data_IF_667551776976
#
_entry.id   IF_667551776976
#
_cell.length_a   1.000
_cell.length_b   1.000
_cell.length_c   1.000
_cell.angle_alpha   90.00
_cell.angle_beta   90.00
_cell.angle_gamma   90.00
#
_symmetry.space_group_name_H-M   'P 1'
#
loop_
_entity.id
_entity.type
_entity.pdbx_description
1 polymer ?
#
# COMPACT_ATOMS: atom_id res chain seq x y z
N UNK A 1 -33.59 -7.80 -73.98
CA UNK A 1 -33.16 -8.91 -73.58
C UNK A 1 -33.73 -8.27 -71.53
N UNK A 2 -34.85 -9.17 -71.46
CA UNK A 2 -35.07 -8.72 -70.14
C UNK A 2 -34.23 -8.81 -68.61
N UNK A 3 -33.80 -8.23 -68.51
CA UNK A 3 -32.40 -8.26 -67.14
C UNK A 3 -33.48 -9.10 -66.17
N UNK A 4 -33.24 -9.96 -65.40
CA UNK A 4 -33.64 -11.17 -64.91
C UNK A 4 -33.67 -10.38 -63.10
N UNK A 5 -34.64 -9.89 -62.41
CA UNK A 5 -34.52 -8.63 -61.24
C UNK A 5 -34.57 -9.90 -60.33
N UNK A 6 -34.89 -11.12 -60.77
CA UNK A 6 -34.83 -12.38 -59.39
C UNK A 6 -33.08 -12.52 -59.15
N UNK A 7 -32.58 -12.51 -60.10
CA UNK A 7 -31.22 -13.25 -59.93
C UNK A 7 -30.06 -11.68 -58.71
N UNK A 8 -30.92 -10.62 -59.21
CA UNK A 8 -29.81 -9.38 -58.37
C UNK A 8 -30.37 -9.67 -56.58
N UNK A 9 -31.53 -10.12 -56.61
CA UNK A 9 -32.37 -10.26 -55.23
C UNK A 9 -31.59 -11.46 -54.60
N UNK A 10 -31.55 -12.84 -55.22
CA UNK A 10 -31.08 -13.49 -55.14
C UNK A 10 -29.29 -13.61 -54.89
N UNK A 11 -28.66 -12.65 -55.20
CA UNK A 11 -26.83 -12.74 -55.07
C UNK A 11 -27.02 -11.38 -53.61
N UNK A 12 -27.70 -10.47 -53.51
CA UNK A 12 -27.54 -9.83 -52.30
C UNK A 12 -28.44 -10.68 -50.97
N UNK A 13 -29.39 -11.56 -51.22
CA UNK A 13 -29.82 -12.46 -50.14
C UNK A 13 -29.08 -13.05 -49.05
N UNK A 14 -27.87 -13.80 -50.61
CA UNK A 14 -26.66 -14.44 -50.24
C UNK A 14 -25.45 -13.96 -49.45
N UNK A 15 -25.29 -12.58 -50.00
CA UNK A 15 -23.91 -11.99 -49.04
C UNK A 15 -24.61 -11.08 -48.15
N UNK A 16 -25.63 -10.68 -47.74
CA UNK A 16 -26.08 -10.35 -46.45
C UNK A 16 -26.48 -11.45 -44.95
N UNK A 17 -26.64 -12.87 -45.49
CA UNK A 17 -26.66 -13.88 -44.88
C UNK A 17 -24.92 -14.74 -44.28
N UNK A 18 -24.15 -14.16 -45.28
CA UNK A 18 -22.13 -14.24 -44.48
C UNK A 18 -21.95 -12.99 -43.44
N UNK A 19 -22.96 -12.11 -43.68
CA UNK A 19 -21.87 -11.06 -42.94
C UNK A 19 -22.62 -11.01 -41.28
N UNK A 20 -23.24 -12.47 -40.45
CA UNK A 20 -23.93 -11.97 -39.37
C UNK A 20 -23.39 -13.03 -38.40
N UNK A 21 -21.91 -14.09 -39.05
CA UNK A 21 -21.31 -14.87 -38.23
C UNK A 21 -20.13 -14.77 -37.79
N UNK A 22 -19.95 -13.39 -37.27
CA UNK A 22 -18.89 -13.23 -36.15
C UNK A 22 -19.72 -13.40 -34.79
N UNK A 23 -19.59 -14.40 -34.29
CA UNK A 23 -19.45 -14.86 -32.93
C UNK A 23 -18.38 -14.19 -32.26
N UNK A 24 -18.59 -12.90 -32.14
CA UNK A 24 -17.79 -11.81 -31.17
C UNK A 24 -17.88 -13.03 -29.66
N UNK A 25 -16.42 -13.91 -30.00
CA UNK A 25 -16.19 -13.93 -28.40
C UNK A 25 -16.17 -13.27 -28.27
N UNK A 26 -17.48 -12.59 -26.47
CA UNK A 26 -16.90 -11.98 -25.25
C UNK A 26 -16.53 -13.11 -24.63
N UNK A 27 -15.26 -12.88 -24.64
CA UNK A 27 -14.03 -13.89 -23.17
C UNK A 27 -14.82 -12.98 -21.83
N UNK A 28 -16.38 -13.35 -21.46
CA UNK A 28 -16.62 -13.09 -20.21
C UNK A 28 -15.46 -13.86 -19.74
N UNK A 29 -14.23 -13.44 -19.06
CA UNK A 29 -13.29 -13.96 -17.95
C UNK A 29 -14.23 -13.99 -16.58
N UNK A 30 -14.36 -15.31 -16.62
CA UNK A 30 -14.95 -15.91 -15.50
C UNK A 30 -13.54 -15.89 -14.87
N UNK A 31 -13.19 -14.74 -13.90
CA UNK A 31 -12.30 -14.50 -13.42
C UNK A 31 -13.17 -15.74 -11.84
N UNK A 32 -12.64 -16.91 -11.44
CA UNK A 32 -12.72 -18.12 -10.21
C UNK A 32 -12.75 -16.57 -9.16
N UNK A 33 -14.21 -17.15 -8.61
CA UNK A 33 -14.50 -16.15 -7.33
C UNK A 33 -12.92 -15.82 -6.24
N UNK A 34 -12.38 -16.44 -6.45
CA UNK A 34 -11.03 -16.47 -5.62
C UNK A 34 -9.92 -16.50 -6.63
N UNK A 35 -9.21 -15.44 -6.76
CA UNK A 35 -7.89 -14.85 -6.99
C UNK A 35 -7.10 -14.76 -6.41
N UNK A 36 -6.19 -15.31 -6.23
CA UNK A 36 -5.35 -15.08 -5.53
C UNK A 36 -4.91 -13.69 -4.78
N UNK A 37 -4.81 -12.83 -4.01
CA UNK A 37 -4.50 -12.13 -3.46
C UNK A 37 -2.92 -11.56 -3.69
N UNK A 38 -2.94 -10.88 -4.73
CA UNK A 38 -1.38 -10.32 -5.72
C UNK A 38 -0.51 -9.83 -4.83
N UNK A 39 0.78 -9.99 -4.17
CA UNK A 39 1.36 -9.38 -2.91
C UNK A 39 2.09 -8.37 -3.65
N UNK A 40 2.18 -7.30 -3.33
CA UNK A 40 2.51 -6.10 -3.69
C UNK A 40 4.36 -6.48 -3.59
N UNK A 41 4.39 -6.94 -2.65
CA UNK A 41 6.14 -6.44 -2.07
C UNK A 41 6.47 -7.64 -2.66
N UNK A 42 6.22 -9.03 -2.38
CA UNK A 42 7.09 -9.76 -3.32
C UNK A 42 6.50 -9.97 -5.38
N UNK A 43 5.77 -9.89 -5.75
CA UNK A 43 4.96 -10.22 -6.86
C UNK A 43 5.15 -9.00 -7.53
N UNK A 44 5.09 -7.53 -7.09
CA UNK A 44 4.20 -6.04 -8.02
C UNK A 44 6.09 -5.52 -7.91
N UNK A 45 6.38 -5.13 -6.52
CA UNK A 45 7.24 -3.96 -6.75
C UNK A 45 8.79 -4.82 -7.26
N UNK A 46 9.16 -5.87 -7.57
CA UNK A 46 10.29 -6.09 -7.97
C UNK A 46 10.49 -6.28 -9.47
N UNK A 47 9.10 -5.94 -10.24
CA UNK A 47 9.10 -5.50 -11.37
C UNK A 47 9.40 -4.55 -11.42
N UNK A 48 8.16 -3.49 -11.19
CA UNK A 48 8.94 -1.80 -11.33
C UNK A 48 10.58 -1.75 -11.10
N UNK A 49 10.71 -2.21 -9.80
CA UNK A 49 12.49 -1.86 -9.71
C UNK A 49 13.25 -2.41 -10.37
N UNK A 50 12.72 -3.73 -10.85
CA UNK A 50 13.97 -3.79 -12.14
C UNK A 50 13.53 -4.10 -13.49
N UNK A 51 12.64 -2.93 -13.63
CA UNK A 51 12.19 -3.18 -15.48
C UNK A 51 12.12 -0.97 -15.34
N UNK A 52 11.96 -0.10 -14.24
CA UNK A 52 11.88 1.39 -14.38
C UNK A 52 12.09 1.80 -13.13
N UNK A 53 12.25 1.47 -12.29
CA UNK A 53 13.26 1.88 -10.85
C UNK A 53 14.80 1.66 -11.13
N UNK A 54 15.19 1.62 -12.22
CA UNK A 54 16.71 1.56 -12.85
C UNK A 54 17.42 3.11 -12.74
N UNK A 55 18.29 3.10 -12.32
CA UNK A 55 19.40 4.60 -12.59
C UNK A 55 19.26 5.19 -14.01
N UNK A 56 18.92 6.32 -13.96
CA UNK A 56 18.94 7.10 -14.72
C UNK A 56 17.68 6.76 -15.57
N UNK A 57 16.68 6.71 -14.61
CA UNK A 57 15.11 5.96 -15.35
C UNK A 57 14.20 6.29 -13.71
N UNK A 58 13.41 6.34 -13.77
CA UNK A 58 12.36 6.50 -12.43
C UNK A 58 12.85 5.68 -10.94
N UNK A 59 14.29 6.30 -11.14
CA UNK A 59 14.78 5.63 -9.52
C UNK A 59 14.63 6.46 -8.48
N UNK A 60 14.44 8.09 -8.67
CA UNK A 60 13.90 8.95 -7.97
C UNK A 60 14.87 9.92 -8.19
N UNK A 61 16.44 9.63 -8.76
CA UNK A 61 17.71 10.88 -8.91
C UNK A 61 17.04 11.81 -10.00
N UNK A 62 16.10 11.85 -10.72
CA UNK A 62 15.70 13.18 -11.68
C UNK A 62 14.22 13.26 -11.29
N UNK A 63 14.20 14.33 -11.84
CA UNK A 63 13.23 15.66 -11.81
C UNK A 63 12.09 14.74 -12.55
N UNK A 64 11.82 13.27 -12.73
CA UNK A 64 10.27 12.72 -13.34
C UNK A 64 9.35 12.93 -12.80
N UNK A 65 8.03 12.39 -13.24
CA UNK A 65 6.58 12.75 -12.79
C UNK A 65 6.61 11.85 -11.95
N UNK A 66 7.34 10.31 -11.59
CA UNK A 66 7.14 9.76 -10.97
C UNK A 66 8.34 8.37 -10.71
N UNK A 67 8.48 8.56 -9.03
CA UNK A 67 9.56 7.32 -8.92
C UNK A 67 8.65 5.89 -8.42
N UNK A 68 9.51 4.82 -9.35
CA UNK A 68 8.61 3.56 -8.98
C UNK A 68 9.63 2.88 -8.19
N UNK A 69 10.04 2.91 -7.04
CA UNK A 69 11.06 2.17 -6.63
C UNK A 69 10.20 1.53 -5.34
N UNK A 70 8.96 2.65 -4.60
CA UNK A 70 8.48 2.62 -3.60
C UNK A 70 6.70 2.01 -3.83
N UNK A 71 6.27 1.73 -3.15
CA UNK A 71 4.37 2.02 -3.21
C UNK A 71 4.14 2.97 -3.35
N UNK A 72 4.35 4.35 -2.71
CA UNK A 72 3.74 5.32 -2.47
C UNK A 72 4.34 6.24 -4.25
N UNK A 73 5.34 5.93 -4.35
CA UNK A 73 5.62 6.55 -5.91
C UNK A 73 4.89 5.53 -6.93
N UNK A 74 4.91 4.51 -6.96
CA UNK A 74 4.13 3.96 -8.01
C UNK A 74 2.73 3.73 -7.78
N UNK A 75 2.53 4.13 -6.62
CA UNK A 75 0.59 4.61 -6.39
C UNK A 75 0.20 6.07 -6.70
N UNK A 76 1.18 7.07 -7.24
CA UNK A 76 0.94 7.85 -7.72
C UNK A 76 0.40 7.97 -9.74
N UNK A 77 1.09 6.47 -9.91
CA UNK A 77 0.77 6.31 -11.68
C UNK A 77 -0.20 5.46 -11.41
N UNK A 78 -1.10 5.24 -10.84
CA UNK A 78 -1.78 3.68 -10.75
C UNK A 78 -3.78 3.97 -9.87
N UNK A 79 -4.18 4.20 -10.77
CA UNK A 79 -5.94 4.38 -10.56
C UNK A 79 -6.21 2.60 -10.20
N UNK A 80 -6.64 2.83 -8.59
CA UNK A 80 -6.81 1.63 -7.77
C UNK A 80 -8.60 1.01 -8.96
N UNK A 81 -8.20 -0.36 -8.76
CA UNK A 81 -9.08 -1.00 -9.43
C UNK A 81 -9.18 -1.21 -10.83
N UNK A 82 -8.65 0.18 -11.76
CA UNK A 82 -8.50 0.43 -12.84
C UNK A 82 -7.21 0.67 -13.71
N UNK A 83 -6.86 -0.67 -14.63
CA UNK A 83 -5.63 -0.95 -15.07
C UNK A 83 -5.66 -0.10 -16.57
N UNK A 84 -6.38 -0.04 -16.76
CA UNK A 84 -6.69 0.65 -17.77
C UNK A 84 -6.99 2.45 -17.94
N UNK A 85 -6.88 2.87 -16.70
CA UNK A 85 -7.17 4.24 -16.92
C UNK A 85 -6.34 4.63 -15.38
N UNK A 86 -4.85 3.49 -15.66
CA UNK A 86 -3.32 4.10 -15.10
C UNK A 86 -2.22 4.52 -15.92
N UNK A 87 -1.86 5.60 -15.49
CA UNK A 87 -0.68 6.22 -17.01
C UNK A 87 0.38 4.85 -16.55
N UNK A 88 0.77 4.51 -15.50
CA UNK A 88 2.32 3.30 -15.53
C UNK A 88 1.48 2.10 -16.47
N UNK A 89 0.29 1.72 -16.04
CA UNK A 89 -0.05 0.50 -16.76
C UNK A 89 -0.71 0.37 -18.24
N UNK A 90 -0.73 1.71 -18.72
CA UNK A 90 -0.88 2.15 -20.18
C UNK A 90 0.30 2.10 -20.80
N UNK A 91 1.65 2.85 -19.97
CA UNK A 91 2.43 2.87 -20.76
C UNK A 91 3.62 1.32 -20.82
N UNK A 92 3.13 0.86 -19.58
CA UNK A 92 3.82 -1.02 -19.67
C UNK A 92 3.32 -1.17 -21.00
N UNK A 93 1.88 -1.33 -21.53
CA UNK A 93 1.14 -1.92 -22.56
C UNK A 93 1.37 -1.34 -23.79
N UNK A 94 1.77 -0.15 -24.19
CA UNK A 94 1.99 0.25 -25.29
C UNK A 94 2.56 -0.28 -26.37
N UNK A 95 2.18 -0.17 -27.80
CA UNK A 95 3.04 -1.25 -28.71
C UNK A 95 3.29 -0.37 -29.38
N UNK A 96 3.23 1.52 -29.32
CA UNK A 96 3.88 2.55 -30.59
C UNK A 96 3.31 3.30 -29.62
N UNK A 97 4.08 5.16 -30.10
CA UNK A 97 3.64 5.77 -29.71
C UNK A 97 5.07 6.43 -29.03
N UNK A 98 4.89 7.66 -28.68
CA UNK A 98 5.85 8.73 -27.48
C UNK A 98 6.01 8.15 -26.00
N UNK A 99 4.77 7.67 -25.62
CA UNK A 99 4.48 6.20 -24.58
C UNK A 99 5.00 5.69 -24.04
N UNK A 100 5.60 5.07 -24.91
CA UNK A 100 5.87 3.89 -24.90
C UNK A 100 7.66 3.49 -23.99
N UNK A 101 7.70 2.90 -22.86
CA UNK A 101 8.98 3.14 -21.94
C UNK A 101 9.88 2.36 -22.21
N UNK A 102 9.97 1.12 -23.44
CA UNK A 102 10.95 0.38 -23.77
C UNK A 102 11.00 -0.14 -25.35
N UNK A 103 11.39 0.33 -26.20
CA UNK A 103 10.80 -0.13 -27.15
C UNK A 103 11.47 -1.35 -27.88
N UNK A 104 12.63 -1.51 -27.52
CA UNK A 104 13.27 -2.84 -27.29
C UNK A 104 12.96 -4.11 -26.29
N UNK A 105 12.41 -3.79 -25.29
CA UNK A 105 12.52 -5.03 -24.11
C UNK A 105 11.24 -5.00 -23.50
N UNK A 106 9.61 -5.20 -24.19
CA UNK A 106 8.67 -5.19 -23.63
C UNK A 106 8.65 -5.92 -22.14
N UNK A 107 7.97 -5.43 -21.12
CA UNK A 107 7.90 -6.50 -20.09
C UNK A 107 7.35 -8.01 -20.46
N UNK A 108 7.46 -8.94 -19.53
CA UNK A 108 6.93 -10.22 -20.26
C UNK A 108 5.26 -10.01 -19.75
N UNK A 109 4.79 -11.22 -20.74
CA UNK A 109 3.43 -11.38 -20.02
C UNK A 109 2.68 -11.37 -18.50
N UNK A 110 3.31 -12.45 -18.30
CA UNK A 110 3.52 -12.84 -16.68
C UNK A 110 3.52 -11.88 -16.16
N UNK A 111 4.59 -10.89 -16.20
CA UNK A 111 4.92 -9.47 -15.26
C UNK A 111 3.47 -8.36 -15.39
N UNK A 112 3.47 -8.21 -16.88
CA UNK A 112 1.65 -7.09 -17.22
C UNK A 112 0.37 -7.97 -16.37
N UNK A 113 0.82 -9.50 -16.14
CA UNK A 113 -0.44 -10.24 -15.80
C UNK A 113 -0.48 -9.53 -14.33
N UNK A 114 0.66 -9.96 -14.03
CA UNK A 114 0.44 -9.44 -11.95
C UNK A 114 0.31 -7.85 -12.03
N UNK A 115 0.68 -7.03 -12.26
CA UNK A 115 0.54 -5.66 -12.56
C UNK A 115 -1.21 -5.52 -12.64
N UNK A 116 -1.65 -5.89 -13.80
CA UNK A 116 -2.59 -5.86 -14.09
C UNK A 116 -3.69 -6.51 -13.26
N UNK A 117 -3.62 -7.21 -12.63
CA UNK A 117 -4.59 -8.57 -11.59
C UNK A 117 -4.16 -7.23 -10.11
N UNK A 118 -3.11 -7.19 -9.50
CA UNK A 118 -2.82 -6.01 -8.07
C UNK A 118 -3.51 -4.95 -8.06
N UNK A 119 -3.48 -3.99 -9.86
CA UNK A 119 -4.37 -2.80 -10.12
C UNK A 119 -6.00 -2.99 -10.02
N UNK A 120 -6.37 -4.47 -10.78
CA UNK A 120 -7.74 -4.71 -10.26
C UNK A 120 -8.22 -5.06 -8.96
N UNK A 121 -7.40 -5.33 -8.05
CA UNK A 121 -7.81 -6.15 -6.60
C UNK A 121 -7.35 -4.78 -5.74
N UNK A 122 -7.12 -3.60 -6.47
CA UNK A 122 -7.40 -1.82 -5.81
C UNK A 122 -5.82 -1.45 -5.48
N UNK A 123 -4.97 -1.86 -6.18
CA UNK A 123 -3.71 -1.49 -6.04
C UNK A 123 -3.35 -1.51 -4.30
N UNK A 124 -3.31 -2.40 -3.88
CA UNK A 124 -3.20 -2.18 -2.31
C UNK A 124 -1.48 -2.25 -1.79
N UNK A 125 -1.36 -2.11 -0.49
CA UNK A 125 -0.30 -2.44 0.21
C UNK A 125 -0.29 -3.34 0.61
N UNK A 126 0.04 -4.63 0.37
CA UNK A 126 -0.82 -6.16 0.24
C UNK A 126 0.92 -6.80 1.22
N UNK A 127 0.53 -7.17 2.41
CA UNK A 127 1.45 -7.77 3.28
C UNK A 127 1.35 -9.41 2.94
N UNK A 128 2.39 -10.25 2.56
CA UNK A 128 2.09 -11.59 2.00
C UNK A 128 2.08 -12.74 3.36
N UNK A 129 0.64 -13.35 3.07
CA UNK A 129 1.15 -14.17 4.78
C UNK A 129 2.27 -15.62 3.89
N UNK A 130 3.16 -15.52 5.11
CA UNK A 130 4.68 -16.63 4.82
C UNK A 130 4.04 -17.74 5.27
N UNK A 131 3.88 -18.62 4.05
CA UNK A 131 3.39 -19.98 4.11
C UNK A 131 4.64 -21.21 4.42
N UNK A 132 5.25 -20.07 5.12
CA UNK A 132 6.35 -21.03 5.99
C UNK A 132 6.76 -20.60 7.28
N UNK A 133 5.55 -21.34 8.52
CA UNK A 133 5.92 -21.39 9.86
C UNK A 133 5.96 -20.12 10.89
N UNK A 134 4.82 -20.52 11.69
CA UNK A 134 5.03 -19.21 12.95
C UNK A 134 4.55 -18.24 12.92
N UNK A 135 3.61 -17.83 14.03
CA UNK A 135 2.69 -17.08 14.25
C UNK A 135 3.97 -15.50 13.90
N UNK A 136 3.25 -14.75 12.97
CA UNK A 136 3.93 -13.32 13.13
C UNK A 136 3.95 -12.74 14.02
N UNK A 137 5.19 -12.28 14.85
CA UNK A 137 4.72 -10.95 15.29
C UNK A 137 4.44 -10.01 14.29
N UNK A 138 2.84 -9.33 14.83
CA UNK A 138 2.69 -8.67 13.87
C UNK A 138 4.17 -7.08 13.71
N UNK A 139 3.75 -7.91 12.00
CA UNK A 139 4.56 -6.77 11.60
C UNK A 139 3.72 -6.04 10.67
N UNK A 140 3.35 -4.61 11.52
CA UNK A 140 2.45 -3.87 10.17
C UNK A 140 3.21 -3.54 8.52
N UNK A 141 2.49 -3.79 7.66
CA UNK A 141 2.91 -3.33 6.58
C UNK A 141 3.20 -2.08 6.16
N UNK A 142 2.01 -1.43 6.97
CA UNK A 142 1.31 0.22 7.08
C UNK A 142 2.63 0.50 8.77
N UNK A 143 3.43 0.49 8.94
CA UNK A 143 3.56 1.03 10.31
C UNK A 143 3.99 2.55 10.27
N UNK A 144 3.02 2.93 11.35
CA UNK A 144 3.30 4.53 11.39
C UNK A 144 3.94 5.01 12.54
N UNK A 145 4.45 6.07 11.60
CA UNK A 145 4.83 7.04 12.63
C UNK A 145 5.29 7.02 14.13
N UNK A 146 4.39 7.66 14.68
CA UNK A 146 4.03 8.15 15.85
C UNK A 146 3.12 6.84 16.44
N UNK A 147 2.95 6.06 16.51
CA UNK A 147 2.88 4.66 17.22
C UNK A 147 3.93 3.47 17.08
N UNK A 148 4.21 3.47 15.97
CA UNK A 148 5.29 2.13 15.82
C UNK A 148 6.81 2.46 15.61
N UNK A 149 7.07 3.36 15.27
CA UNK A 149 8.74 3.97 14.72
C UNK A 149 9.14 4.73 16.05
N UNK A 150 7.90 6.13 16.29
CA UNK A 150 8.72 7.11 17.20
C UNK A 150 9.12 6.05 18.87
N UNK A 151 8.53 5.12 19.03
CA UNK A 151 8.51 4.42 20.55
C UNK A 151 9.92 4.16 20.63
N UNK A 152 10.37 2.79 19.10
CA UNK A 152 11.29 2.36 18.78
C UNK A 152 12.67 3.57 18.73
N UNK A 153 12.57 4.60 17.95
CA UNK A 153 13.23 5.45 17.82
C UNK A 153 13.98 6.47 19.47
N UNK A 154 13.12 6.25 20.45
CA UNK A 154 12.65 7.04 20.93
C UNK A 154 13.73 5.94 22.29
N UNK A 155 13.45 5.32 22.03
CA UNK A 155 13.28 4.01 23.52
C UNK A 155 15.32 3.57 23.05
N UNK A 156 15.04 3.34 21.63
CA UNK A 156 16.26 2.94 20.98
C UNK A 156 17.74 3.99 21.23
N UNK A 157 17.33 5.18 20.55
CA UNK A 157 18.35 5.77 19.90
C UNK A 157 18.08 7.36 20.89
N UNK A 158 17.10 8.19 21.34
CA UNK A 158 16.92 9.37 21.36
C UNK A 158 17.39 9.60 22.92
N UNK A 159 18.70 8.75 23.45
CA UNK A 159 19.12 8.92 24.82
C UNK A 159 20.42 9.64 25.27
N UNK A 160 20.28 10.15 26.13
CA UNK A 160 21.32 11.32 26.51
C UNK A 160 22.61 10.93 26.04
N UNK A 161 23.65 11.41 25.51
CA UNK A 161 24.59 10.93 24.86
C UNK A 161 24.46 10.83 23.48
N UNK A 162 23.46 10.49 22.99
CA UNK A 162 23.27 9.56 22.30
C UNK A 162 22.38 10.35 20.76
N UNK A 163 21.34 10.43 20.67
CA UNK A 163 20.72 11.55 19.52
C UNK A 163 19.53 12.22 20.20
N UNK A 164 19.35 12.30 21.72
CA UNK A 164 18.53 13.36 22.06
C UNK A 164 18.17 14.43 21.52
N UNK A 165 17.48 15.41 22.06
CA UNK A 165 17.10 16.96 21.53
C UNK A 165 18.36 17.54 22.06
N UNK A 166 19.34 17.49 23.30
CA UNK A 166 20.63 18.83 23.73
C UNK A 166 21.55 18.08 23.43
N UNK A 167 22.40 16.97 23.49
CA UNK A 167 23.38 16.15 23.09
C UNK A 167 23.69 15.60 22.07
N UNK A 168 22.50 15.46 21.02
CA UNK A 168 22.86 14.67 19.94
C UNK A 168 24.14 14.64 18.89
N UNK A 169 24.71 13.02 19.17
CA UNK A 169 25.90 13.13 18.50
C UNK A 169 25.51 13.05 16.97
N UNK A 170 26.06 13.35 15.92
CA UNK A 170 26.36 13.64 14.33
C UNK A 170 24.85 14.73 13.82
N UNK A 171 24.65 15.36 14.47
CA UNK A 171 23.60 16.09 14.43
C UNK A 171 22.25 15.66 14.36
N UNK A 172 22.23 14.69 14.24
CA UNK A 172 20.66 13.59 14.45
C UNK A 172 19.84 14.12 15.41
N UNK A 173 18.59 14.19 15.94
CA UNK A 173 17.72 13.79 16.68
C UNK A 173 16.35 12.78 16.55
N UNK A 174 16.36 12.08 17.35
CA UNK A 174 15.39 10.69 17.24
C UNK A 174 13.79 11.15 18.09
N UNK A 175 13.53 12.37 18.81
CA UNK A 175 12.38 12.67 19.06
C UNK A 175 10.95 13.06 18.39
N UNK A 176 11.16 12.90 17.16
CA UNK A 176 9.70 13.39 16.48
C UNK A 176 10.48 13.30 15.01
N UNK A 177 9.19 13.19 13.93
CA UNK A 177 9.13 13.09 12.53
C UNK A 177 10.11 14.15 12.02
N UNK A 178 9.70 15.21 11.74
CA UNK A 178 10.80 16.36 11.47
C UNK A 178 12.25 16.04 11.42
N UNK A 179 12.53 15.81 12.49
CA UNK A 179 13.83 15.40 12.79
C UNK A 179 14.49 14.33 12.25
N UNK A 180 13.50 13.01 12.51
CA UNK A 180 14.09 11.82 12.40
C UNK A 180 13.62 11.71 10.45
N UNK A 181 13.37 12.38 9.72
CA UNK A 181 13.52 12.45 8.03
C UNK A 181 14.47 13.28 7.91
N UNK A 182 15.63 13.76 8.60
CA UNK A 182 16.80 14.03 8.29
C UNK A 182 17.95 12.60 7.81
N UNK A 183 17.53 11.70 8.72
CA UNK A 183 18.28 10.10 8.21
C UNK A 183 17.54 9.53 7.47
N UNK A 184 16.37 9.60 6.26
CA UNK A 184 15.60 8.91 5.92
C UNK A 184 15.38 9.59 4.29
N UNK A 185 15.51 8.67 3.34
CA UNK A 185 15.42 8.62 1.95
C UNK A 185 14.06 8.01 1.94
N UNK A 186 12.42 9.00 1.82
CA UNK A 186 11.35 8.15 1.55
C UNK A 186 11.20 6.92 0.34
N UNK A 187 10.82 5.88 0.62
CA UNK A 187 10.45 4.74 -0.26
C UNK A 187 11.96 4.04 -0.43
N UNK A 188 13.22 4.26 -0.13
CA UNK A 188 14.33 3.99 -0.36
C UNK A 188 15.19 3.60 1.31
N UNK A 189 14.77 2.10 1.71
CA UNK A 189 15.62 2.19 2.94
C UNK A 189 16.99 1.78 2.46
N UNK A 190 17.55 1.57 1.48
CA UNK A 190 18.85 1.59 1.36
C UNK A 190 19.87 2.57 1.10
N UNK A 191 18.70 3.65 0.92
CA UNK A 191 19.57 4.99 0.93
C UNK A 191 19.11 6.05 2.52
N UNK A 192 18.20 5.41 3.04
CA UNK A 192 18.40 5.93 4.57
C UNK A 192 19.38 5.93 5.11
N UNK A 193 20.26 6.84 5.35
CA UNK A 193 21.56 6.53 6.99
C UNK A 193 20.95 5.96 7.85
N UNK A 194 19.60 6.18 8.49
CA UNK A 194 19.21 5.33 9.68
C UNK A 194 19.38 4.02 9.43
N UNK A 195 18.41 3.34 8.39
CA UNK A 195 18.32 2.00 8.21
C UNK A 195 20.17 1.38 7.93
N UNK A 196 20.82 2.25 6.97
CA UNK A 196 22.40 2.05 6.93
C UNK A 196 22.72 1.44 8.36
N UNK A 197 22.54 2.33 8.97
CA UNK A 197 23.26 2.46 10.64
C UNK A 197 22.66 1.16 11.31
N UNK A 198 21.49 0.80 11.56
CA UNK A 198 20.49 -0.20 12.55
C UNK A 198 20.78 -1.67 11.60
N UNK A 199 21.47 -1.44 10.70
CA UNK A 199 21.74 -3.44 10.12
C UNK A 199 23.23 -3.45 9.42
N UNK A 200 24.06 -2.14 10.12
CA UNK A 200 25.18 -2.46 9.65
C UNK A 200 25.70 -3.95 11.03
N UNK A 201 26.84 -4.58 10.14
CA UNK A 201 27.05 -5.31 11.24
C UNK A 201 27.80 -4.83 12.21
N UNK A 202 28.42 -5.76 13.35
CA UNK A 202 29.19 -5.33 14.15
C UNK A 202 30.50 -4.74 14.12
N UNK A 203 30.87 -3.28 14.26
CA UNK A 203 31.99 -2.43 13.83
C UNK A 203 31.38 -1.30 14.01
N UNK A 204 32.61 -0.79 13.17
CA UNK A 204 32.20 0.75 12.94
C UNK A 204 30.61 1.27 12.31
N UNK A 205 30.11 2.25 13.14
CA UNK A 205 29.10 3.28 12.85
C UNK A 205 28.19 2.62 12.93
N UNK A 206 27.76 0.87 13.56
CA UNK A 206 26.36 0.49 13.71
C UNK A 206 25.61 0.80 14.84
N UNK A 207 24.77 1.10 14.91
CA UNK A 207 23.60 1.91 15.37
C UNK A 207 22.44 0.47 16.17
N UNK A 208 22.23 0.98 17.61
CA UNK A 208 22.92 1.29 18.38
C UNK A 208 24.25 1.00 18.93
N UNK A 209 24.88 1.78 19.43
CA UNK A 209 26.58 1.56 19.48
C UNK A 209 26.56 -0.35 20.33
N UNK A 210 27.95 -0.85 19.66
CA UNK A 210 27.98 -2.35 20.02
C UNK A 210 27.75 -2.56 21.54
N UNK A 211 27.88 -1.69 22.57
CA UNK A 211 28.02 -1.78 23.74
C UNK A 211 26.26 -1.83 24.40
N UNK A 212 25.26 -1.02 23.31
CA UNK A 212 23.65 -1.20 23.83
C UNK A 212 23.28 -2.14 22.97
N UNK A 213 21.93 -3.00 23.28
CA UNK A 213 20.86 -4.24 23.03
C UNK A 213 21.00 -3.58 21.08
N UNK A 214 21.00 -4.42 20.21
CA UNK A 214 20.70 -4.16 18.77
C UNK A 214 18.89 -3.96 19.36
N UNK A 215 18.29 -3.53 17.75
CA UNK A 215 16.73 -3.46 18.07
C UNK A 215 16.46 -5.12 17.27
N UNK A 216 15.13 -5.46 17.54
CA UNK A 216 14.82 -6.56 17.37
C UNK A 216 14.64 -6.74 15.60
N UNK A 217 14.53 -8.11 14.98
CA UNK A 217 14.16 -7.90 13.61
C UNK A 217 13.11 -7.46 13.36
N UNK A 218 12.03 -7.67 14.41
CA UNK A 218 10.28 -7.19 13.61
C UNK A 218 10.83 -5.15 13.84
N UNK A 219 11.82 -4.65 14.83
CA UNK A 219 11.46 -3.11 15.08
C UNK A 219 12.47 -2.43 13.75
N UNK A 220 13.30 -3.39 13.12
CA UNK A 220 13.91 -3.36 12.16
C UNK A 220 13.09 -3.29 10.86
N UNK A 221 12.57 -4.41 10.57
CA UNK A 221 11.70 -4.44 9.25
C UNK A 221 10.53 -3.47 9.84
N UNK A 222 10.01 -3.05 10.95
CA UNK A 222 8.89 -2.05 11.18
C UNK A 222 9.28 -0.59 10.13
N UNK A 223 10.67 -0.34 10.83
CA UNK A 223 11.13 0.89 10.23
C UNK A 223 11.69 0.81 8.86
N UNK A 224 11.84 -0.30 7.97
CA UNK A 224 12.22 -0.62 7.28
C UNK A 224 11.32 -0.57 6.03
N UNK A 225 10.38 -0.90 6.60
CA UNK A 225 8.47 -0.63 6.06
C UNK A 225 7.93 0.51 6.23
N UNK A 226 8.14 1.11 7.06
CA UNK A 226 7.56 2.47 6.91
C UNK A 226 8.66 3.61 6.36
N UNK A 227 9.75 3.70 6.10
CA UNK A 227 10.28 4.06 5.08
C UNK A 227 9.96 3.70 3.54
N UNK A 228 10.20 2.35 3.28
CA UNK A 228 9.61 1.64 2.14
C UNK A 228 8.12 2.44 1.30
N UNK A 229 7.37 2.53 2.74
CA UNK A 229 5.98 3.01 2.56
C UNK A 229 6.15 4.38 1.84
N UNK A 230 7.32 5.38 2.00
CA UNK A 230 7.09 6.29 1.79
C UNK A 230 7.61 7.91 3.04
N UNK A 231 7.84 6.87 4.22
CA UNK A 231 8.32 7.68 5.85
C UNK A 231 7.29 8.59 6.02
N UNK A 232 5.56 8.09 5.94
CA UNK A 232 4.44 9.00 6.31
C UNK A 232 4.76 9.67 7.88
N UNK A 233 3.93 10.59 7.85
CA UNK A 233 3.52 11.33 9.12
C UNK A 233 2.29 10.56 9.22
N UNK A 234 1.68 9.51 8.91
CA UNK A 234 -0.03 9.41 8.83
C UNK A 234 -0.44 9.43 10.36
N UNK A 235 -1.36 9.39 10.76
CA UNK A 235 -1.93 9.40 12.07
C UNK A 235 -3.12 7.68 11.65
N UNK A 236 -2.65 6.70 11.98
CA UNK A 236 -2.79 5.54 11.83
C UNK A 236 -3.95 4.98 12.76
N UNK A 237 -4.92 5.68 13.57
CA UNK A 237 -5.06 5.23 14.88
C UNK A 237 -4.67 4.62 15.79
N UNK A 238 -5.29 4.75 16.85
CA UNK A 238 -4.41 3.56 18.30
C UNK A 238 -4.35 2.28 17.79
N UNK A 239 -3.74 1.54 18.23
CA UNK A 239 -3.53 0.20 17.84
C UNK A 239 -4.84 -0.73 18.35
N UNK A 240 -5.77 -0.79 17.18
CA UNK A 240 -6.88 -2.15 17.73
C UNK A 240 -6.83 -3.15 18.49
N UNK A 241 -7.26 -2.68 19.71
CA UNK A 241 -6.60 -3.82 21.12
C UNK A 241 -7.55 -5.24 20.18
N UNK A 242 -6.79 -6.05 19.53
CA UNK A 242 -7.59 -7.13 19.28
C UNK A 242 -7.71 -8.27 20.61
N UNK A 243 -6.68 -8.00 21.40
CA UNK A 243 -6.62 -8.74 22.15
C UNK A 243 -7.83 -8.95 23.74
N UNK A 244 -8.13 -7.78 23.89
CA UNK A 244 -9.25 -7.48 24.84
C UNK A 244 -10.55 -7.79 23.99
N UNK A 245 -11.45 -8.27 24.41
CA UNK A 245 -12.98 -8.45 23.70
C UNK A 245 -13.73 -7.02 24.35
N UNK A 246 -13.78 -6.43 22.65
CA UNK A 246 -15.05 -5.33 23.15
C UNK A 246 -16.21 -6.10 23.93
N UNK A 247 -16.12 -5.16 24.98
CA UNK A 247 -17.33 -5.39 25.94
C UNK A 247 -18.50 -3.95 25.99
N UNK A 248 -19.56 -4.43 26.07
CA UNK A 248 -20.54 -3.07 26.13
C UNK A 248 -20.04 -2.06 27.68
N UNK A 249 -19.84 -2.98 28.34
CA UNK A 249 -19.74 -2.23 29.62
C UNK A 249 -18.11 -1.33 30.04
N UNK A 250 -17.39 -2.18 29.07
CA UNK A 250 -15.72 -1.84 28.95
C UNK A 250 -15.44 -1.17 28.06
N UNK A 251 -16.08 -1.43 26.98
CA UNK A 251 -15.64 -0.44 25.89
C UNK A 251 -16.21 0.52 25.31
N UNK A 252 -17.87 0.20 25.03
CA UNK A 252 -19.07 1.19 24.18
C UNK A 252 -19.52 1.95 25.23
N UNK A 253 -19.79 1.61 26.68
CA UNK A 253 -20.87 2.32 27.72
C UNK A 253 -19.69 3.77 28.26
N UNK A 254 -18.47 3.37 28.51
CA UNK A 254 -17.63 4.61 28.57
C UNK A 254 -17.97 6.15 27.99
N UNK A 255 -17.94 5.64 26.35
CA UNK A 255 -17.60 6.51 25.06
C UNK A 255 -19.75 7.15 25.58
N UNK A 256 -20.40 5.85 25.64
CA UNK A 256 -22.17 6.42 25.66
C UNK A 256 -22.57 7.39 26.38
N UNK A 257 -22.09 7.13 27.83
CA UNK A 257 -21.91 8.11 29.10
C UNK A 257 -21.56 9.40 28.69
N UNK A 258 -20.30 9.39 28.70
CA UNK A 258 -19.54 10.30 28.24
C UNK A 258 -20.00 11.49 27.74
N UNK A 259 -20.66 10.99 26.44
CA UNK A 259 -21.04 12.00 25.53
C UNK A 259 -22.46 12.39 24.84
N UNK A 260 -23.19 10.97 25.21
CA UNK A 260 -24.61 10.83 24.65
C UNK A 260 -25.22 11.18 26.29
N UNK A 261 -25.09 10.60 27.24
CA UNK A 261 -26.40 10.79 27.98
C UNK A 261 -26.48 12.03 28.82
N UNK A 262 -25.72 12.41 28.51
CA UNK A 262 -26.15 14.23 28.60
C UNK A 262 -27.80 14.63 28.31
N UNK A 263 -27.77 14.47 27.27
CA UNK A 263 -29.08 14.78 26.51
C UNK A 263 -30.13 13.54 26.15
N UNK A 264 -29.79 12.44 26.17
CA UNK A 264 -30.10 10.98 26.03
C UNK A 264 -30.69 10.06 26.96
N UNK A 265 -30.35 10.91 27.96
CA UNK A 265 -30.75 10.10 29.46
C UNK A 265 -31.29 10.82 30.24
N UNK A 266 -31.92 9.88 31.45
CA UNK A 266 -32.78 10.62 32.25
C UNK A 266 -34.47 10.13 31.55
N UNK A 267 -35.61 10.69 32.72
CA UNK A 267 -36.76 11.00 32.00
C UNK A 267 -37.50 11.55 30.99
N UNK A 268 -36.47 12.25 30.36
CA UNK A 268 -36.90 13.33 29.19
C UNK A 268 -36.06 13.11 28.47
N UNK A 269 -35.65 11.97 27.66
CA UNK A 269 -34.53 11.90 26.78
C UNK A 269 -34.65 12.88 25.05
N UNK A 270 -33.89 13.78 24.63
CA UNK A 270 -34.07 13.97 23.55
C UNK A 270 -33.94 13.57 22.08
N UNK A 271 -35.58 14.12 21.84
CA UNK A 271 -35.84 13.13 20.66
C UNK A 271 -36.42 11.71 20.89
N UNK A 272 -36.58 11.55 22.17
CA UNK A 272 -37.51 10.24 22.79
C UNK A 272 -36.22 8.81 22.21
N UNK A 273 -34.85 8.91 22.26
CA UNK A 273 -33.96 8.01 22.20
C UNK A 273 -33.23 7.96 23.24
N UNK A 274 -33.49 6.92 23.94
CA UNK A 274 -33.07 6.47 25.78
C UNK A 274 -31.74 5.52 24.91
N UNK A 275 -30.80 6.36 26.02
CA UNK A 275 -28.72 5.80 26.03
C UNK A 275 -28.64 5.67 26.73
N UNK A 276 -29.47 5.26 28.04
CA UNK A 276 -28.88 5.03 29.33
C UNK A 276 -28.67 3.71 30.03
N UNK A 277 -28.86 2.89 29.22
CA UNK A 277 -28.37 1.70 29.55
C UNK A 277 -28.33 0.44 28.30
N UNK A 278 -27.59 -0.82 28.74
CA UNK A 278 -27.77 -1.77 27.38
C UNK A 278 -28.87 -1.78 26.90
N UNK A 279 -30.03 -1.95 27.56
CA UNK A 279 -31.31 -2.37 26.87
C UNK A 279 -31.71 -1.36 25.93
N UNK A 280 -31.34 0.02 26.57
CA UNK A 280 -31.48 1.20 25.46
C UNK A 280 -31.00 1.14 23.99
N UNK A 281 -29.83 0.80 24.41
CA UNK A 281 -28.70 1.33 23.82
C UNK A 281 -29.01 0.11 22.42
N UNK A 282 -29.22 -1.09 22.87
CA UNK A 282 -28.77 -2.27 21.88
C UNK A 282 -30.18 -1.94 21.02
N UNK A 283 -31.26 -1.51 20.98
CA UNK A 283 -32.65 -1.52 20.53
C UNK A 283 -32.86 -0.21 19.82
N UNK A 284 -31.68 0.49 19.87
CA UNK A 284 -31.91 1.51 18.67
C UNK A 284 -31.27 1.41 17.21
#
# INVERSE_FOLDING_TARGET
MKRNRAFFLLVHLVLAGACMNLQSCRHEIILPDNIPEICFEREVLPIFRNSCGITGCHDGSEEDDYTLTSFLGISHSVVSGKPYESPAYEAIIARTGEERISPDRPLARESRTIIRLWIEQGARLTSCPDTTSQPPDYVNPRACFSRDILPVLVSGCATTGCHDAATHEEDYIFEGYSTTMQAVTPGNPQESKLYKVITAPDGENRMPPAHLSRLTSAQIDSIASWIRYGALDEFCGEACDTVNAVTFSGTIWPTVRTYCTGCHGGTTPGGGIRLDNYSHVSVI
#
